data_IF_979725825569
#
_entry.id   IF_979725825569
#
_cell.length_a   1.000
_cell.length_b   1.000
_cell.length_c   1.000
_cell.angle_alpha   90.00
_cell.angle_beta   90.00
_cell.angle_gamma   90.00
#
_symmetry.space_group_name_H-M   'P 1'
#
loop_
_entity.id
_entity.type
_entity.pdbx_description
1 polymer ?
#
# COMPACT_ATOMS: atom_id res chain seq x y z
N UNK A 1 7.20 3.59 -16.77
CA UNK A 1 6.62 4.47 -17.10
C UNK A 1 7.97 5.00 -15.88
N UNK A 2 8.29 6.55 -16.11
CA UNK A 2 8.91 7.00 -14.99
C UNK A 2 8.13 8.08 -14.12
N UNK A 3 8.16 8.06 -12.93
CA UNK A 3 7.22 8.86 -12.11
C UNK A 3 8.36 9.94 -11.30
N UNK A 4 7.67 11.14 -12.10
CA UNK A 4 8.26 12.81 -11.63
C UNK A 4 7.66 12.98 -10.22
N UNK A 5 7.75 13.34 -8.91
CA UNK A 5 6.78 14.04 -8.04
C UNK A 5 7.66 15.57 -8.28
N UNK A 6 6.44 16.57 -8.43
CA UNK A 6 7.49 18.05 -8.45
C UNK A 6 6.23 18.71 -7.38
N UNK A 7 6.92 19.41 -6.77
CA UNK A 7 6.68 20.27 -5.42
C UNK A 7 6.48 21.64 -5.91
N UNK A 8 4.75 22.14 -5.91
CA UNK A 8 4.46 23.63 -6.18
C UNK A 8 4.75 24.79 -4.95
N UNK A 9 5.96 25.09 -4.58
CA UNK A 9 5.86 26.27 -4.43
C UNK A 9 5.44 27.99 -4.71
N UNK A 10 5.10 28.55 -4.24
CA UNK A 10 4.05 29.76 -4.99
C UNK A 10 5.28 30.57 -6.43
N UNK A 11 6.25 30.20 -6.48
CA UNK A 11 6.82 30.70 -7.83
C UNK A 11 7.28 29.60 -8.48
N UNK A 12 7.97 28.43 -8.19
CA UNK A 12 8.77 27.90 -8.87
C UNK A 12 8.24 26.21 -8.67
N UNK A 13 8.56 25.74 -9.95
CA UNK A 13 8.23 24.30 -10.32
C UNK A 13 9.50 23.31 -9.18
N UNK A 14 9.77 22.96 -8.35
CA UNK A 14 10.96 22.10 -7.92
C UNK A 14 10.70 20.82 -8.29
N UNK A 15 11.48 20.46 -9.14
CA UNK A 15 11.41 18.19 -8.70
C UNK A 15 12.56 18.03 -7.62
N UNK A 16 11.90 17.45 -6.64
CA UNK A 16 12.53 17.28 -5.62
C UNK A 16 13.40 16.27 -5.52
N UNK A 17 14.34 16.06 -4.56
CA UNK A 17 15.34 14.60 -4.67
C UNK A 17 14.31 13.43 -3.70
N UNK A 18 13.18 13.65 -3.32
CA UNK A 18 12.14 13.24 -3.04
C UNK A 18 11.31 12.31 -4.09
N UNK A 19 11.45 11.93 -5.16
CA UNK A 19 11.26 11.61 -6.12
C UNK A 19 12.22 10.54 -6.76
N UNK A 20 13.14 10.71 -6.02
CA UNK A 20 14.10 9.55 -6.38
C UNK A 20 14.83 8.58 -5.67
N UNK A 21 14.05 8.49 -4.20
CA UNK A 21 14.25 7.44 -3.50
C UNK A 21 12.94 6.23 -3.58
N UNK A 22 13.53 5.38 -3.80
CA UNK A 22 12.79 3.77 -4.40
C UNK A 22 11.63 3.82 -3.31
N UNK A 23 11.40 4.19 -2.00
CA UNK A 23 10.17 4.38 -1.20
C UNK A 23 8.79 5.49 -1.52
N UNK A 24 9.16 6.60 -2.13
CA UNK A 24 8.55 7.52 -3.03
C UNK A 24 8.11 6.86 -4.11
N UNK A 25 8.42 6.35 -5.16
CA UNK A 25 8.71 5.45 -6.27
C UNK A 25 7.41 4.39 -5.97
N UNK A 26 7.65 3.45 -4.50
CA UNK A 26 6.68 2.80 -4.40
C UNK A 26 5.17 3.41 -4.05
N UNK A 27 5.21 4.25 -3.32
CA UNK A 27 3.93 5.22 -3.13
C UNK A 27 3.17 5.78 -4.21
N UNK A 28 4.67 6.43 -5.16
CA UNK A 28 3.52 7.05 -6.48
C UNK A 28 3.09 5.43 -7.44
N UNK A 29 3.80 4.70 -7.67
CA UNK A 29 2.49 3.18 -8.80
C UNK A 29 1.76 2.70 -7.72
N UNK A 30 1.51 2.55 -6.51
CA UNK A 30 0.65 2.39 -5.24
C UNK A 30 -0.91 3.42 -5.73
N UNK A 31 -0.45 4.92 -5.10
CA UNK A 31 -1.22 5.56 -6.47
C UNK A 31 -1.94 5.87 -7.30
N UNK A 32 -0.92 5.49 -8.82
CA UNK A 32 -1.16 5.55 -10.12
C UNK A 32 -2.39 4.09 -10.27
N UNK A 33 -2.10 3.17 -9.71
CA UNK A 33 -2.61 1.45 -9.47
C UNK A 33 -4.06 2.05 -8.77
N UNK A 34 -4.38 2.42 -7.90
CA UNK A 34 -5.44 2.86 -7.34
C UNK A 34 -6.17 4.06 -7.75
N UNK A 35 -5.93 5.15 -8.30
CA UNK A 35 -6.17 6.07 -8.89
C UNK A 35 -7.09 5.53 -10.50
N UNK A 36 -6.46 4.21 -11.30
CA UNK A 36 -6.47 4.14 -11.96
C UNK A 36 -8.43 2.92 -12.23
N UNK A 37 -8.08 1.97 -10.64
CA UNK A 37 -8.95 1.07 -10.19
C UNK A 37 -10.28 1.96 -10.22
N UNK A 38 -10.10 3.47 -8.97
CA UNK A 38 -11.07 4.36 -8.89
C UNK A 38 -11.91 5.16 -9.69
N UNK A 39 -10.72 5.16 -11.41
CA UNK A 39 -11.61 5.95 -12.15
C UNK A 39 -12.47 4.77 -13.16
N UNK A 40 -11.74 3.69 -13.01
CA UNK A 40 -13.29 2.28 -14.18
C UNK A 40 -13.51 2.03 -12.94
N UNK A 41 -14.01 2.40 -11.62
CA UNK A 41 -14.70 1.69 -10.38
C UNK A 41 -16.07 1.42 -11.05
N UNK A 42 -16.57 2.35 -12.10
CA UNK A 42 -17.94 2.18 -12.28
C UNK A 42 -18.45 0.97 -13.34
N UNK A 43 -17.23 0.80 -14.61
CA UNK A 43 -17.24 -0.13 -15.42
C UNK A 43 -16.65 -1.66 -15.32
N UNK A 44 -16.92 -1.99 -16.25
CA UNK A 44 -16.61 -3.82 -15.99
C UNK A 44 -14.82 -4.01 -16.18
N UNK A 45 -14.62 -3.17 -14.84
CA UNK A 45 -13.10 -2.92 -14.74
C UNK A 45 -12.65 -3.95 -13.57
N UNK A 46 -11.36 -4.83 -13.59
CA UNK A 46 -11.13 -5.74 -12.08
C UNK A 46 -10.84 -4.24 -10.77
N UNK A 47 -11.46 -4.91 -9.95
CA UNK A 47 -11.71 -4.65 -8.70
C UNK A 47 -10.45 -5.23 -7.75
N UNK A 48 -9.88 -5.26 -7.85
CA UNK A 48 -8.49 -5.51 -6.97
C UNK A 48 -7.17 -4.95 -7.21
N UNK A 49 -6.60 -4.79 -6.35
CA UNK A 49 -5.05 -4.32 -6.46
C UNK A 49 -4.64 -4.98 -5.50
N UNK A 50 -2.93 -5.52 -5.71
CA UNK A 50 -1.87 -5.96 -4.93
C UNK A 50 -0.77 -5.15 -4.46
N UNK A 51 -0.51 -4.81 -3.76
CA UNK A 51 0.58 -4.55 -3.38
C UNK A 51 1.46 -5.09 -2.11
N UNK A 52 2.64 -4.76 -2.28
CA UNK A 52 3.86 -6.00 -1.82
C UNK A 52 4.95 -5.17 -1.55
N UNK A 53 4.84 -5.41 0.42
CA UNK A 53 6.16 -3.98 1.25
C UNK A 53 5.64 -2.65 0.59
N UNK A 54 4.60 -2.09 0.90
CA UNK A 54 4.84 -1.10 0.30
C UNK A 54 4.53 0.25 1.46
N UNK A 55 4.48 -0.25 2.55
CA UNK A 55 4.75 0.26 4.13
C UNK A 55 5.91 0.42 4.68
N UNK A 56 7.38 -0.58 3.94
CA UNK A 56 8.54 -0.79 3.90
C UNK A 56 9.07 0.96 4.15
N UNK A 57 9.94 1.19 4.74
CA UNK A 57 11.27 2.60 4.93
C UNK A 57 9.67 3.50 5.43
N UNK A 58 8.60 3.14 5.21
CA UNK A 58 7.77 4.32 5.62
C UNK A 58 7.95 4.96 7.27
N UNK A 59 7.54 6.46 7.65
CA UNK A 59 7.41 6.68 8.98
C UNK A 59 5.90 6.42 9.45
N UNK A 60 6.01 6.17 10.73
CA UNK A 60 4.25 6.01 10.95
C UNK A 60 3.32 6.63 10.72
N UNK A 61 3.53 7.85 10.92
CA UNK A 61 2.45 8.87 10.25
C UNK A 61 1.79 8.61 9.15
N UNK A 62 3.38 8.28 7.87
CA UNK A 62 2.99 7.91 6.70
C UNK A 62 2.34 7.19 6.39
N UNK A 63 2.51 5.86 7.26
CA UNK A 63 1.75 4.15 7.14
C UNK A 63 0.60 4.84 7.88
N UNK A 64 -0.15 5.38 8.92
CA UNK A 64 -0.91 5.73 9.26
C UNK A 64 -1.91 6.24 8.17
N UNK A 65 -1.37 6.80 7.73
CA UNK A 65 -2.27 7.32 6.69
C UNK A 65 -2.87 6.73 5.00
N UNK A 66 -1.55 5.86 5.00
CA UNK A 66 -1.61 5.34 4.08
C UNK A 66 -2.94 3.99 4.49
N UNK A 67 -3.16 3.69 5.34
CA UNK A 67 -3.79 2.44 5.96
C UNK A 67 -5.23 2.73 6.05
N UNK A 68 -5.36 4.25 6.69
CA UNK A 68 -6.82 5.41 6.33
C UNK A 68 -7.17 5.72 5.02
N UNK A 69 -6.34 5.40 4.25
CA UNK A 69 -6.62 5.77 2.38
C UNK A 69 -6.83 4.54 1.89
N UNK A 70 -6.59 3.52 2.20
CA UNK A 70 -6.59 2.18 1.61
C UNK A 70 -8.01 1.96 1.96
N UNK A 71 -8.57 1.85 3.55
CA UNK A 71 -9.43 1.47 3.50
C UNK A 71 -10.98 2.28 3.29
N UNK A 72 -10.51 3.89 3.21
CA UNK A 72 -11.36 4.68 2.37
C UNK A 72 -11.89 4.47 1.21
N UNK A 73 -10.65 3.92 0.41
CA UNK A 73 -10.83 3.49 -0.83
C UNK A 73 -11.66 2.88 -1.45
N UNK A 74 -11.19 1.39 -0.64
CA UNK A 74 -11.81 -0.09 -0.52
C UNK A 74 -13.26 0.04 -0.38
N UNK A 75 -13.69 0.76 0.79
CA UNK A 75 -14.91 1.19 0.93
C UNK A 75 -15.77 1.77 -0.17
N UNK A 76 -15.48 2.92 -0.48
CA UNK A 76 -15.56 4.02 -1.50
C UNK A 76 -16.19 3.25 -2.87
N UNK A 77 -15.47 2.70 -3.09
CA UNK A 77 -15.21 2.38 -4.68
C UNK A 77 -15.32 0.99 -4.81
N UNK A 78 -15.68 0.29 -4.01
CA UNK A 78 -15.77 -1.64 -3.78
C UNK A 78 -14.65 -2.20 -4.27
N UNK A 79 -13.66 -2.09 -4.21
CA UNK A 79 -12.30 -2.29 -4.70
C UNK A 79 -11.65 -3.71 -3.87
N UNK A 80 -11.51 -4.41 -3.89
CA UNK A 80 -10.34 -4.88 -2.99
C UNK A 80 -9.36 -4.71 -3.01
N UNK A 81 -8.39 -4.43 -1.90
CA UNK A 81 -6.87 -4.15 -1.57
C UNK A 81 -6.51 -4.72 -0.84
N UNK A 82 -5.44 -5.52 -1.44
CA UNK A 82 -4.67 -6.66 -0.79
C UNK A 82 -3.45 -6.02 -0.78
N UNK A 83 -2.90 -6.24 0.55
CA UNK A 83 -1.49 -5.75 1.37
C UNK A 83 -0.64 -6.88 1.71
N UNK A 84 0.34 -7.14 1.53
CA UNK A 84 1.75 -8.10 2.23
C UNK A 84 2.69 -7.22 3.12
N UNK A 85 2.27 -7.48 4.46
CA UNK A 85 2.90 -6.60 5.69
C UNK A 85 3.92 -7.50 6.58
N UNK A 86 5.18 -6.69 6.99
CA UNK A 86 5.88 -7.94 7.63
C UNK A 86 5.47 -7.19 9.03
N UNK A 87 5.24 -8.16 9.84
CA UNK A 87 4.69 -7.98 11.19
C UNK A 87 5.51 -7.06 12.26
N UNK A 88 6.62 -6.75 12.18
CA UNK A 88 7.63 -5.61 13.20
C UNK A 88 7.36 -4.53 12.64
N UNK A 89 6.81 -4.45 11.00
CA UNK A 89 6.26 -2.74 10.36
C UNK A 89 4.98 -2.33 10.95
N UNK A 90 4.05 -3.24 11.56
CA UNK A 90 2.82 -2.93 12.02
C UNK A 90 2.65 -2.66 13.49
N UNK A 91 4.09 -3.04 14.28
CA UNK A 91 3.84 -2.85 15.72
C UNK A 91 3.66 -1.10 16.41
N UNK A 92 4.58 -0.60 15.79
CA UNK A 92 4.57 1.01 16.18
C UNK A 92 2.95 1.84 15.91
N UNK A 93 1.94 1.07 15.01
CA UNK A 93 1.04 1.37 14.68
C UNK A 93 -0.11 2.00 16.23
N UNK A 94 -0.44 2.92 15.95
CA UNK A 94 -1.57 3.23 17.07
C UNK A 94 -2.93 2.29 16.95
N UNK A 95 -3.87 2.19 17.59
CA UNK A 95 -4.60 1.20 17.70
C UNK A 95 -5.60 1.13 16.96
N UNK A 96 -5.73 2.35 16.53
CA UNK A 96 -7.17 2.49 15.54
C UNK A 96 -6.53 2.15 14.27
N UNK A 97 -4.80 1.98 13.69
CA UNK A 97 -4.66 1.64 12.50
C UNK A 97 -4.07 0.49 12.32
N UNK A 98 -3.78 -0.44 13.62
CA UNK A 98 -3.60 -1.62 13.77
C UNK A 98 -4.71 -2.74 12.46
N UNK A 99 -4.36 -3.65 11.88
CA UNK A 99 -5.24 -4.38 11.13
C UNK A 99 -5.91 -5.31 12.23
N UNK A 100 -7.21 -5.53 11.62
CA UNK A 100 -8.42 -6.01 12.65
C UNK A 100 -7.76 -7.71 12.02
N UNK A 101 -8.43 -8.35 12.60
CA UNK A 101 -8.99 -9.77 12.39
C UNK A 101 -9.60 -10.02 11.28
N UNK A 102 -10.85 -8.97 10.57
CA UNK A 102 -11.38 -9.44 9.70
C UNK A 102 -10.53 -8.78 8.65
N UNK A 103 -10.01 -7.76 8.32
CA UNK A 103 -8.67 -7.87 7.50
C UNK A 103 -7.43 -8.71 7.07
N UNK A 104 -7.41 -9.22 8.10
CA UNK A 104 -5.82 -10.28 8.29
C UNK A 104 -6.38 -11.26 7.63
N UNK A 105 -5.77 -12.05 6.58
CA UNK A 105 -6.77 -13.43 5.94
C UNK A 105 -5.67 -14.44 5.87
N UNK A 106 -4.05 -13.96 5.58
CA UNK A 106 -3.33 -14.91 6.07
C UNK A 106 -2.36 -14.50 6.99
N UNK A 107 -1.92 -15.17 7.42
CA UNK A 107 -0.74 -15.10 8.16
C UNK A 107 0.47 -16.45 7.57
N UNK A 108 1.98 -15.87 7.20
CA UNK A 108 3.11 -16.92 6.45
C UNK A 108 3.43 -16.50 7.96
N UNK A 109 4.45 -17.94 8.03
CA UNK A 109 5.74 -18.06 8.46
C UNK A 109 7.04 -18.90 7.70
N UNK A 110 8.31 -18.48 8.37
CA UNK A 110 8.83 -19.59 7.57
C UNK A 110 9.51 -20.54 8.79
N UNK A 111 8.52 -20.57 9.52
CA UNK A 111 9.10 -22.20 10.51
C UNK A 111 8.43 -23.49 9.86
N UNK A 112 7.54 -23.52 9.70
CA UNK A 112 6.76 -25.01 8.46
C UNK A 112 6.69 -24.65 7.45
N UNK A 113 6.77 -25.68 6.85
CA UNK A 113 6.32 -25.46 5.05
C UNK A 113 4.68 -25.25 4.95
N UNK A 114 3.90 -26.01 6.12
CA UNK A 114 2.47 -25.54 6.05
C UNK A 114 1.86 -24.19 6.27
N UNK A 115 2.71 -23.15 7.17
CA UNK A 115 2.52 -21.82 7.16
C UNK A 115 3.11 -21.07 5.67
N UNK A 116 3.88 -21.75 4.77
CA UNK A 116 4.18 -21.02 3.86
C UNK A 116 2.64 -20.71 2.57
N UNK A 117 3.17 -19.46 1.52
CA UNK A 117 1.84 -19.19 0.98
C UNK A 117 1.43 -20.76 0.27
N UNK A 118 2.48 -21.73 -0.51
CA UNK A 118 1.92 -22.61 -1.26
C UNK A 118 2.09 -24.19 -0.74
N UNK A 119 1.90 -23.91 0.84
CA UNK A 119 2.29 -25.33 1.77
C UNK A 119 3.40 -26.01 1.13
N UNK A 120 4.55 -25.50 0.67
CA UNK A 120 5.38 -26.29 0.21
C UNK A 120 6.59 -25.95 0.74
N UNK A 121 7.42 -26.47 0.88
CA UNK A 121 9.20 -26.41 1.15
C UNK A 121 10.02 -26.75 -0.30
N UNK A 122 10.69 -25.24 -0.50
CA UNK A 122 11.70 -25.55 -1.78
C UNK A 122 12.88 -26.15 -1.23
#
# INVERSE_FOLDING_TARGET
IDFEAEYQNQEELITTDLARGNTYKKILCAAFDTALLQFYSQNSFYKFVYHDGVLDSLDIRKKEKYIEYVREIANKSNIQYILTVIESETHDLRSEYKFTEDEVRLILSDVSCEDKLFEHCF
#
